data_IF_577599478914
#
_entry.id   IF_577599478914
#
_cell.length_a   1.000
_cell.length_b   1.000
_cell.length_c   1.000
_cell.angle_alpha   90.00
_cell.angle_beta   90.00
_cell.angle_gamma   90.00
#
_symmetry.space_group_name_H-M   'P 1'
#
loop_
_entity.id
_entity.type
_entity.pdbx_description
1 polymer ?
#
# COMPACT_ATOMS: atom_id res chain seq x y z
N UNK A 1 -33.27 29.97 54.05
CA UNK A 1 -34.14 28.73 54.43
C UNK A 1 -32.94 27.84 53.43
N UNK A 2 -32.62 27.37 53.65
CA UNK A 2 -32.07 26.34 52.97
C UNK A 2 -33.32 24.86 52.35
N UNK A 3 -32.84 24.91 51.04
CA UNK A 3 -33.79 24.19 50.39
C UNK A 3 -33.56 22.67 50.11
N UNK A 4 -33.97 21.69 50.60
CA UNK A 4 -33.38 20.20 51.14
C UNK A 4 -34.30 19.17 49.78
N UNK A 5 -35.42 20.27 49.17
CA UNK A 5 -36.18 19.17 48.43
C UNK A 5 -35.47 18.02 47.17
N UNK A 6 -34.40 18.71 46.95
CA UNK A 6 -33.67 18.00 46.63
C UNK A 6 -32.97 16.59 46.62
N UNK A 7 -33.36 16.14 48.02
CA UNK A 7 -32.66 14.91 48.66
C UNK A 7 -33.96 13.94 48.67
N UNK A 8 -35.06 14.44 48.27
CA UNK A 8 -36.26 13.82 48.06
C UNK A 8 -36.93 13.66 46.28
N UNK A 9 -35.78 13.89 45.26
CA UNK A 9 -36.10 13.80 43.99
C UNK A 9 -35.47 12.27 43.60
N UNK A 10 -36.87 11.83 43.17
CA UNK A 10 -36.60 10.35 42.63
C UNK A 10 -35.49 10.33 41.65
N UNK A 11 -34.77 9.32 42.61
CA UNK A 11 -33.33 9.35 41.90
C UNK A 11 -33.39 8.61 40.27
N UNK A 12 -33.11 8.65 39.20
CA UNK A 12 -33.18 8.83 37.91
C UNK A 12 -33.13 6.89 38.13
N UNK A 13 -34.11 6.17 37.41
CA UNK A 13 -33.86 5.03 37.39
C UNK A 13 -32.72 4.19 36.79
N UNK A 14 -32.03 3.71 37.65
CA UNK A 14 -30.65 3.14 36.89
C UNK A 14 -31.28 2.15 35.97
N UNK A 15 -31.09 2.58 34.37
CA UNK A 15 -31.52 1.29 33.36
C UNK A 15 -30.71 0.09 33.56
N UNK A 16 -30.93 -0.57 34.08
CA UNK A 16 -30.40 -2.20 33.88
C UNK A 16 -30.20 -1.85 32.65
N UNK A 17 -28.92 -2.58 32.34
CA UNK A 17 -28.26 -2.65 31.20
C UNK A 17 -29.01 -4.64 31.01
N UNK A 18 -29.64 -3.81 29.59
CA UNK A 18 -30.12 -5.86 29.16
C UNK A 18 -28.72 -6.65 29.27
N UNK A 19 -28.90 -7.86 29.58
CA UNK A 19 -27.87 -8.88 29.94
C UNK A 19 -27.53 -8.82 28.01
N UNK A 20 -26.01 -9.19 27.94
CA UNK A 20 -25.34 -8.67 27.35
C UNK A 20 -25.38 -10.03 26.42
N UNK A 21 -26.16 -9.94 25.28
CA UNK A 21 -26.80 -10.82 24.56
C UNK A 21 -25.38 -11.41 23.63
N UNK A 22 -24.91 -12.57 23.75
CA UNK A 22 -23.36 -13.33 22.80
C UNK A 22 -23.94 -13.58 21.47
N UNK A 23 -25.51 -14.17 21.19
CA UNK A 23 -25.54 -14.56 19.96
C UNK A 23 -25.61 -13.35 18.83
N UNK A 24 -26.36 -12.29 19.78
CA UNK A 24 -26.60 -11.36 18.67
C UNK A 24 -25.26 -10.43 18.68
N UNK A 25 -24.41 -9.99 19.84
CA UNK A 25 -23.09 -9.92 19.21
C UNK A 25 -22.53 -10.53 18.15
N UNK A 26 -22.31 -11.82 18.67
CA UNK A 26 -21.82 -12.60 17.68
C UNK A 26 -22.27 -12.66 16.02
N UNK A 27 -23.54 -12.72 15.65
CA UNK A 27 -24.54 -12.22 14.42
C UNK A 27 -24.26 -10.61 13.66
N UNK A 28 -23.65 -9.63 14.83
CA UNK A 28 -23.59 -8.42 14.36
C UNK A 28 -22.02 -8.14 14.03
N UNK A 29 -20.92 -8.64 14.28
CA UNK A 29 -19.75 -9.37 13.98
C UNK A 29 -19.59 -9.84 12.57
N UNK A 30 -20.21 -11.10 12.50
CA UNK A 30 -20.08 -11.83 11.46
C UNK A 30 -20.74 -10.81 10.49
N UNK A 31 -21.99 -10.01 10.50
CA UNK A 31 -22.56 -9.23 9.22
C UNK A 31 -21.45 -8.19 8.97
N UNK A 32 -20.82 -7.71 9.80
CA UNK A 32 -19.68 -6.42 10.14
C UNK A 32 -18.50 -7.18 9.04
N UNK A 33 -18.27 -8.31 9.46
CA UNK A 33 -17.11 -8.35 8.38
C UNK A 33 -17.45 -8.94 7.36
N UNK A 34 -18.53 -9.70 6.64
CA UNK A 34 -19.67 -10.34 5.51
C UNK A 34 -19.35 -8.77 4.39
N UNK A 35 -19.59 -7.87 5.17
CA UNK A 35 -20.15 -6.41 4.27
C UNK A 35 -18.31 -5.80 4.42
N UNK A 36 -17.50 -6.20 5.04
CA UNK A 36 -15.89 -5.56 4.52
C UNK A 36 -15.37 -6.29 3.26
N UNK A 37 -16.04 -8.05 3.47
CA UNK A 37 -15.41 -8.81 1.99
C UNK A 37 -15.98 -8.18 1.41
N UNK A 38 -17.62 -7.74 1.02
CA UNK A 38 -17.99 -7.14 -0.18
C UNK A 38 -17.29 -6.36 -0.41
N UNK A 39 -17.38 -5.42 0.15
CA UNK A 39 -16.67 -4.49 -0.14
C UNK A 39 -15.31 -4.68 -1.09
N UNK A 40 -14.32 -5.26 -0.15
CA UNK A 40 -13.28 -5.88 -1.36
C UNK A 40 -13.47 -6.60 -2.94
N UNK A 41 -14.49 -7.39 -2.39
CA UNK A 41 -14.24 -8.12 -3.62
C UNK A 41 -15.29 -7.28 -4.69
N UNK A 42 -16.28 -5.78 -4.29
CA UNK A 42 -17.08 -5.12 -5.26
C UNK A 42 -15.77 -4.41 -5.84
N UNK A 43 -15.08 -3.67 -5.17
CA UNK A 43 -14.09 -2.89 -5.69
C UNK A 43 -12.99 -3.62 -6.51
N UNK A 44 -12.04 -4.69 -6.07
CA UNK A 44 -11.93 -5.36 -6.86
C UNK A 44 -12.25 -5.96 -8.13
N UNK A 45 -13.30 -6.13 -8.09
CA UNK A 45 -14.06 -6.14 -9.69
C UNK A 45 -14.39 -4.64 -10.24
N UNK A 46 -14.47 -4.12 -9.75
CA UNK A 46 -14.44 -2.26 -10.49
C UNK A 46 -13.52 -2.16 -10.93
N UNK A 47 -12.21 -1.95 -10.25
CA UNK A 47 -11.04 -2.07 -10.13
C UNK A 47 -10.60 -2.70 -11.81
N UNK A 48 -11.12 -3.86 -12.11
CA UNK A 48 -10.41 -4.83 -12.89
C UNK A 48 -11.07 -4.43 -14.48
N UNK A 49 -11.54 -3.13 -14.76
CA UNK A 49 -12.17 -2.72 -15.73
C UNK A 49 -11.97 -1.23 -16.03
N UNK A 50 -11.68 -0.55 -14.75
CA UNK A 50 -11.57 0.68 -14.65
C UNK A 50 -10.53 0.97 -14.16
N UNK A 51 -9.89 1.80 -15.14
CA UNK A 51 -7.68 2.21 -14.61
C UNK A 51 -8.31 3.44 -14.10
N UNK A 52 -9.18 4.27 -13.76
CA UNK A 52 -8.94 5.35 -12.49
C UNK A 52 -8.98 4.66 -11.23
N UNK A 53 -10.11 3.87 -11.22
CA UNK A 53 -9.81 2.89 -9.68
C UNK A 53 -8.68 2.27 -10.00
N UNK A 54 -8.23 1.69 -10.76
CA UNK A 54 -7.23 0.66 -10.72
C UNK A 54 -5.71 1.53 -10.39
N UNK A 55 -5.62 2.75 -10.64
CA UNK A 55 -4.53 3.87 -10.06
C UNK A 55 -4.78 4.05 -8.88
N UNK A 56 -6.59 4.55 -8.57
CA UNK A 56 -6.17 5.07 -7.52
C UNK A 56 -5.86 3.77 -6.01
N UNK A 57 -6.35 2.53 -6.86
CA UNK A 57 -5.79 1.37 -5.77
C UNK A 57 -4.07 1.46 -5.51
N UNK A 58 -3.54 1.68 -6.83
CA UNK A 58 -1.91 1.84 -6.93
C UNK A 58 -1.13 2.93 -6.00
N UNK A 59 -1.98 4.13 -6.62
CA UNK A 59 -1.97 5.31 -5.39
C UNK A 59 -1.72 4.86 -3.99
N UNK A 60 -2.87 4.82 -3.37
CA UNK A 60 -2.95 3.97 -2.06
C UNK A 60 -1.60 2.75 -1.60
N UNK A 61 -1.63 1.82 -2.36
CA UNK A 61 -0.79 0.48 -1.88
C UNK A 61 0.54 1.40 -1.96
N UNK A 62 1.29 2.81 -3.03
CA UNK A 62 2.69 3.03 -3.23
C UNK A 62 2.75 4.33 -1.43
N UNK A 63 1.44 4.50 -0.81
CA UNK A 63 1.99 5.36 -0.11
C UNK A 63 1.78 4.66 1.61
N UNK A 64 0.67 3.18 1.33
CA UNK A 64 0.95 2.09 2.55
C UNK A 64 1.44 0.55 1.77
N UNK A 65 2.88 0.93 1.73
CA UNK A 65 3.90 -0.31 1.34
C UNK A 65 3.30 -1.53 1.77
N UNK A 66 2.94 -1.40 2.99
CA UNK A 66 3.38 -2.42 4.70
C UNK A 66 1.58 -3.19 4.18
N UNK A 67 0.94 -2.55 3.98
CA UNK A 67 -0.60 -3.04 4.00
C UNK A 67 -0.76 -4.23 2.54
N UNK A 68 -1.42 -5.25 3.41
CA UNK A 68 -2.04 -6.10 2.66
C UNK A 68 -2.88 -5.75 1.18
N UNK A 69 -3.29 -6.18 -0.28
CA UNK A 69 -4.29 -5.93 -1.28
C UNK A 69 -5.34 -5.53 -0.33
N UNK A 70 -5.62 -6.10 0.42
CA UNK A 70 -7.28 -6.08 0.54
C UNK A 70 -7.54 -4.72 1.67
N UNK A 71 -6.35 -4.61 2.08
CA UNK A 71 -6.35 -3.30 3.23
C UNK A 71 -6.61 -2.07 2.57
N UNK A 72 -5.24 -2.27 1.41
CA UNK A 72 -5.32 -0.64 0.32
C UNK A 72 -5.87 -0.68 -0.79
N UNK A 73 -7.14 -1.98 -0.62
CA UNK A 73 -8.76 -1.81 -1.28
C UNK A 73 -9.44 -1.22 -0.50
N UNK A 74 -9.46 -1.54 0.73
CA UNK A 74 -10.25 -0.97 1.49
C UNK A 74 -10.20 0.23 1.57
N UNK A 75 -8.67 0.97 2.19
CA UNK A 75 -8.40 2.42 1.85
C UNK A 75 -8.90 3.26 0.31
N UNK A 76 -8.77 2.62 -0.24
CA UNK A 76 -9.01 3.21 -1.67
C UNK A 76 -10.63 3.28 -2.01
N UNK A 77 -11.03 2.51 -1.61
CA UNK A 77 -12.84 2.57 -1.38
C UNK A 77 -12.93 3.35 -0.67
N UNK A 78 -12.78 3.74 0.83
CA UNK A 78 -13.13 4.49 1.26
C UNK A 78 -12.71 6.16 1.84
N UNK A 79 -11.38 5.96 1.11
CA UNK A 79 -10.33 7.00 1.72
C UNK A 79 -9.53 7.41 0.81
N UNK A 80 -9.48 7.63 -0.83
CA UNK A 80 -8.11 7.20 -1.88
C UNK A 80 -6.95 8.27 -1.17
N UNK A 81 -7.44 8.99 -0.56
CA UNK A 81 -6.16 10.09 -0.51
C UNK A 81 -5.38 10.59 1.07
N UNK A 82 -6.28 9.10 1.67
CA UNK A 82 -5.60 8.79 3.29
C UNK A 82 -4.24 8.64 2.70
N UNK A 83 -3.23 9.39 3.93
CA UNK A 83 -1.84 9.91 4.23
C UNK A 83 -1.22 9.16 5.20
N UNK A 84 -1.80 8.95 6.55
CA UNK A 84 -1.43 8.55 7.82
C UNK A 84 -2.48 7.96 8.68
N UNK A 85 -2.96 6.65 8.57
CA UNK A 85 -4.34 6.32 8.98
C UNK A 85 -3.54 5.55 10.59
N UNK A 86 -4.44 5.70 11.30
CA UNK A 86 -4.24 5.38 13.12
C UNK A 86 -5.69 5.38 13.84
N UNK A 87 -6.31 4.46 14.52
CA UNK A 87 -6.87 4.23 15.16
C UNK A 87 -7.26 5.44 16.36
N UNK A 88 -8.52 5.59 16.80
CA UNK A 88 -9.56 6.36 17.75
C UNK A 88 -8.39 6.97 18.89
N UNK A 89 -8.02 5.23 19.87
CA UNK A 89 -7.07 6.04 21.16
C UNK A 89 -5.47 6.42 20.60
N UNK A 90 -5.06 5.85 19.87
CA UNK A 90 -3.84 6.08 19.11
C UNK A 90 -3.69 7.89 18.69
N UNK A 91 -4.68 8.11 17.68
CA UNK A 91 -4.74 9.49 17.42
C UNK A 91 -4.80 10.23 19.21
N UNK A 92 -5.78 10.16 20.01
CA UNK A 92 -5.68 10.72 21.43
C UNK A 92 -4.47 10.52 21.93
N UNK A 93 -3.51 9.07 21.86
CA UNK A 93 -2.59 9.80 22.38
C UNK A 93 -1.23 10.32 22.13
N UNK A 94 -1.18 10.45 20.95
CA UNK A 94 -0.59 11.17 20.08
C UNK A 94 -1.12 12.90 20.28
N UNK A 95 -1.79 13.21 21.22
CA UNK A 95 -2.32 14.47 21.31
C UNK A 95 -2.76 15.50 20.50
N UNK A 96 -3.69 14.15 19.12
CA UNK A 96 -4.09 14.32 18.09
C UNK A 96 -5.90 14.29 18.23
N UNK A 97 -6.72 14.87 18.12
CA UNK A 97 -8.16 14.58 17.87
C UNK A 97 -8.94 14.45 16.66
N UNK A 98 -9.80 13.17 16.61
CA UNK A 98 -10.61 13.45 14.81
C UNK A 98 -11.81 14.15 15.63
N UNK A 99 -12.17 14.82 14.43
CA UNK A 99 -13.21 15.39 14.34
C UNK A 99 -14.66 14.66 14.73
N UNK A 100 -15.55 15.85 14.92
CA UNK A 100 -16.69 15.09 15.24
C UNK A 100 -17.37 14.78 14.26
N UNK A 101 -17.95 13.85 14.02
CA UNK A 101 -18.99 13.57 12.89
C UNK A 101 -18.17 12.58 11.55
N UNK A 102 -16.71 12.77 11.85
CA UNK A 102 -15.91 11.64 10.91
C UNK A 102 -16.40 10.19 10.84
N UNK A 103 -16.57 9.41 9.75
CA UNK A 103 -16.60 8.59 9.64
C UNK A 103 -15.42 7.71 9.22
N UNK A 104 -15.54 6.77 10.35
CA UNK A 104 -14.23 5.49 9.94
C UNK A 104 -14.18 4.46 8.86
N UNK A 105 -12.98 4.77 8.72
CA UNK A 105 -12.05 3.94 7.62
C UNK A 105 -12.32 2.23 8.26
N UNK A 106 -12.66 1.13 7.66
CA UNK A 106 -12.52 0.26 8.20
C UNK A 106 -11.63 -0.65 7.47
N UNK A 107 -10.69 -1.15 8.23
CA UNK A 107 -9.36 -2.58 7.59
C UNK A 107 -9.46 -3.53 8.49
N UNK A 108 -8.71 -4.67 8.19
CA UNK A 108 -8.65 -5.69 8.33
C UNK A 108 -7.27 -5.67 9.45
N UNK A 109 -7.23 -6.43 10.51
CA UNK A 109 -6.09 -6.58 11.12
C UNK A 109 -5.97 -8.38 11.90
N UNK A 110 -4.87 -8.47 11.73
CA UNK A 110 -3.94 -9.99 11.82
C UNK A 110 -4.96 -10.21 13.62
N UNK A 111 -6.31 -11.18 13.38
CA UNK A 111 -6.49 -11.69 14.46
C UNK A 111 -5.62 -13.41 15.44
N UNK A 112 -6.39 -14.20 15.99
CA UNK A 112 -5.97 -15.30 16.25
C UNK A 112 -5.43 -16.49 15.49
N UNK A 113 -4.58 -16.76 15.36
CA UNK A 113 -4.17 -18.23 14.61
C UNK A 113 -5.26 -19.33 14.86
N UNK A 114 -5.58 -19.94 13.92
CA UNK A 114 -6.68 -21.00 14.11
C UNK A 114 -6.31 -22.73 13.32
N UNK A 115 -6.05 -23.72 13.47
CA UNK A 115 -5.98 -24.58 12.51
C UNK A 115 -7.32 -24.94 11.36
N UNK A 116 -6.76 -25.00 10.36
CA UNK A 116 -8.22 -25.61 9.70
C UNK A 116 -7.44 -26.85 9.38
N UNK A 117 -8.68 -27.84 8.59
CA UNK A 117 -9.57 -29.17 8.64
C UNK A 117 -8.06 -29.99 7.91
N UNK A 118 -7.60 -29.32 7.24
CA UNK A 118 -6.83 -29.72 6.94
C UNK A 118 -5.03 -29.49 7.59
N UNK A 119 -5.05 -29.56 8.36
CA UNK A 119 -3.93 -29.50 9.21
C UNK A 119 -3.20 -27.67 9.40
N UNK A 120 -3.57 -27.25 8.52
CA UNK A 120 -2.48 -25.98 7.93
C UNK A 120 -3.27 -24.82 9.03
N UNK A 121 -2.19 -23.52 9.48
CA UNK A 121 -2.40 -22.56 10.55
C UNK A 121 -3.07 -21.70 9.43
N UNK A 122 -4.26 -21.37 9.95
CA UNK A 122 -4.53 -19.83 9.36
C UNK A 122 -4.57 -18.89 10.53
N UNK A 123 -4.82 -17.45 9.91
CA UNK A 123 -5.02 -16.36 10.45
C UNK A 123 -6.46 -15.73 10.27
N UNK A 124 -7.36 -15.71 11.21
CA UNK A 124 -8.35 -14.83 11.60
C UNK A 124 -8.04 -13.30 11.50
N UNK A 125 -9.20 -13.16 10.76
CA UNK A 125 -8.76 -10.99 10.61
C UNK A 125 -9.97 -10.34 11.59
N UNK A 126 -9.71 -9.42 12.36
CA UNK A 126 -10.73 -8.53 13.09
C UNK A 126 -10.98 -7.23 12.06
N UNK A 127 -11.97 -7.21 12.03
CA UNK A 127 -12.43 -5.58 11.62
C UNK A 127 -11.88 -4.26 12.60
N UNK A 128 -10.95 -3.87 12.20
CA UNK A 128 -10.59 -2.16 12.69
C UNK A 128 -10.93 -0.97 11.91
N UNK A 129 -11.47 -0.27 12.55
CA UNK A 129 -11.83 1.20 12.42
C UNK A 129 -10.83 2.14 12.73
N UNK A 130 -10.07 2.94 11.57
CA UNK A 130 -9.41 3.89 11.47
C UNK A 130 -9.76 5.51 10.99
N UNK A 131 -8.91 6.48 11.09
CA UNK A 131 -9.38 7.74 10.93
C UNK A 131 -7.87 7.94 10.05
N UNK A 132 -8.07 8.98 8.97
CA UNK A 132 -6.71 9.50 8.25
C UNK A 132 -6.17 10.99 9.13
N UNK A 133 -5.60 11.12 9.01
CA UNK A 133 -4.91 12.45 10.09
C UNK A 133 -5.88 13.68 9.25
N UNK A 134 -6.41 13.56 8.01
CA UNK A 134 -6.89 14.69 7.34
C UNK A 134 -8.64 14.43 8.02
N UNK A 135 -8.83 14.11 8.81
CA UNK A 135 -10.22 13.45 9.77
C UNK A 135 -9.50 13.72 11.06
N UNK A 136 -9.04 14.48 11.34
CA UNK A 136 -8.25 14.80 12.59
C UNK A 136 -8.82 16.79 12.45
N UNK A 137 -8.02 17.04 13.86
CA UNK A 137 -7.97 19.05 13.79
C UNK A 137 -6.43 18.79 13.19
N UNK A 138 -5.77 17.91 13.24
CA UNK A 138 -4.45 18.42 12.90
C UNK A 138 -4.49 18.76 11.51
N UNK A 139 -5.88 18.20 10.21
CA UNK A 139 -5.63 18.14 8.91
C UNK A 139 -4.73 17.26 8.19
N UNK A 140 -4.94 17.71 6.94
CA UNK A 140 -4.43 16.44 5.84
C UNK A 140 -2.86 17.24 6.03
N UNK A 141 -1.98 16.51 5.90
CA UNK A 141 -0.57 16.93 5.55
C UNK A 141 -0.03 16.15 4.50
N UNK A 142 0.82 17.02 3.51
CA UNK A 142 0.88 16.74 2.30
C UNK A 142 2.26 15.42 3.14
N UNK A 143 2.05 13.58 2.34
CA UNK A 143 3.28 13.03 2.35
C UNK A 143 4.53 13.84 2.32
N UNK A 144 5.02 12.70 3.21
CA UNK A 144 6.21 13.64 3.15
C UNK A 144 7.34 13.25 2.07
N UNK A 145 7.60 14.32 1.48
CA UNK A 145 8.29 13.96 0.27
C UNK A 145 9.94 14.07 0.77
N UNK A 146 10.90 13.30 1.10
CA UNK A 146 12.20 13.51 0.86
C UNK A 146 12.94 13.82 -0.46
N UNK A 147 13.01 14.76 -0.62
CA UNK A 147 14.08 14.92 -1.83
C UNK A 147 15.38 14.47 -1.71
N UNK A 148 15.36 13.36 -2.40
CA UNK A 148 16.48 12.39 -2.95
C UNK A 148 17.88 13.13 -4.17
N UNK A 149 19.03 13.24 -3.94
CA UNK A 149 19.47 13.48 -4.73
C UNK A 149 19.50 12.13 -5.99
N UNK A 150 19.15 12.31 -7.15
CA UNK A 150 18.69 11.92 -8.27
C UNK A 150 19.94 10.47 -8.52
N UNK A 151 21.40 10.95 -8.18
CA UNK A 151 22.16 9.58 -8.17
C UNK A 151 22.18 8.77 -7.09
N UNK A 152 21.46 9.27 -6.04
CA UNK A 152 21.79 7.92 -5.01
C UNK A 152 20.59 7.25 -4.89
N UNK A 153 19.16 8.28 -5.55
CA UNK A 153 17.88 7.24 -5.58
C UNK A 153 18.30 6.38 -6.84
N UNK A 154 18.97 6.82 -7.94
CA UNK A 154 19.39 5.25 -8.86
C UNK A 154 20.18 4.47 -8.19
N UNK A 155 21.19 4.94 -7.56
CA UNK A 155 22.13 3.52 -6.80
C UNK A 155 21.31 2.93 -6.21
N UNK A 156 20.20 3.39 -5.18
CA UNK A 156 19.36 2.65 -4.12
C UNK A 156 18.40 1.70 -5.26
N UNK A 157 17.94 2.14 -6.12
CA UNK A 157 16.84 1.38 -7.29
C UNK A 157 17.83 0.19 -7.60
N UNK A 158 18.90 0.46 -8.17
CA UNK A 158 19.49 -0.77 -8.54
C UNK A 158 20.73 -1.67 -7.34
N UNK A 159 20.14 -1.15 -5.99
CA UNK A 159 21.10 -1.99 -4.71
C UNK A 159 20.20 -4.01 -4.99
N UNK A 160 21.18 -4.71 -4.74
CA UNK A 160 20.99 -6.01 -4.54
C UNK A 160 19.54 -6.57 -5.54
N UNK A 161 20.11 -5.58 -6.84
CA UNK A 161 19.44 -5.93 -7.97
C UNK A 161 19.67 -7.71 -8.35
N UNK A 162 18.99 -8.29 -8.73
CA UNK A 162 18.54 -9.98 -9.26
C UNK A 162 19.53 -10.32 -10.56
N UNK A 163 20.00 -8.79 -11.47
CA UNK A 163 20.42 -8.41 -12.82
C UNK A 163 21.63 -7.84 -12.52
N UNK A 164 22.41 -7.40 -13.60
CA UNK A 164 23.52 -6.59 -14.20
C UNK A 164 22.86 -5.46 -14.99
N UNK A 165 23.73 -4.79 -15.42
CA UNK A 165 23.34 -3.69 -16.02
C UNK A 165 24.25 -3.07 -17.26
N UNK A 166 24.18 -3.06 -18.30
CA UNK A 166 25.12 -2.57 -18.96
C UNK A 166 24.63 -1.27 -19.92
N UNK A 167 25.09 -0.44 -20.28
CA UNK A 167 25.36 0.47 -21.70
C UNK A 167 24.73 -0.04 -22.72
N UNK A 168 23.92 -0.01 -23.72
CA UNK A 168 23.77 0.20 -25.00
C UNK A 168 23.01 0.94 -25.83
N UNK A 169 23.53 1.02 -26.72
CA UNK A 169 22.84 2.20 -27.80
C UNK A 169 22.27 0.80 -29.20
N UNK A 170 22.60 -0.28 -28.90
CA UNK A 170 22.00 -0.92 -30.08
C UNK A 170 20.72 -1.65 -29.73
N UNK A 171 19.74 -0.82 -28.90
CA UNK A 171 18.64 -1.21 -28.48
C UNK A 171 17.85 -0.51 -29.37
N UNK A 172 16.39 -1.64 -29.80
CA UNK A 172 15.62 -1.07 -31.03
C UNK A 172 15.17 0.19 -30.83
N UNK A 173 15.17 0.67 -31.97
CA UNK A 173 14.15 2.23 -32.03
C UNK A 173 12.99 2.23 -31.48
N UNK A 174 12.81 3.46 -30.44
CA UNK A 174 11.80 3.81 -29.09
C UNK A 174 11.93 2.86 -28.14
N UNK A 175 13.04 1.92 -27.73
CA UNK A 175 13.23 0.77 -26.45
C UNK A 175 14.28 1.54 -25.80
N UNK A 176 14.70 2.82 -24.67
CA UNK A 176 15.45 2.89 -23.81
C UNK A 176 15.62 2.31 -22.71
N UNK A 177 15.39 0.96 -21.96
CA UNK A 177 16.20 0.04 -21.72
C UNK A 177 15.32 -1.40 -21.92
N UNK A 178 15.68 -2.19 -21.41
CA UNK A 178 15.38 -3.79 -21.86
C UNK A 178 15.98 -4.38 -20.55
N UNK A 179 15.27 -5.87 -19.83
CA UNK A 179 15.95 -6.88 -19.77
C UNK A 179 15.94 -8.22 -20.28
N UNK A 180 16.98 -8.66 -20.60
CA UNK A 180 17.17 -9.60 -21.02
C UNK A 180 17.34 -11.05 -20.33
N UNK A 181 16.78 -11.75 -20.44
CA UNK A 181 16.44 -13.04 -19.47
C UNK A 181 17.15 -14.23 -19.48
N UNK A 182 18.11 -14.71 -20.60
CA UNK A 182 19.14 -15.24 -20.85
C UNK A 182 20.71 -14.70 -20.79
N UNK A 183 20.74 -13.35 -20.73
CA UNK A 183 21.98 -13.29 -20.69
C UNK A 183 21.76 -12.45 -18.67
N UNK A 184 20.61 -12.21 -18.12
CA UNK A 184 20.48 -11.52 -16.57
C UNK A 184 20.60 -10.01 -16.92
N UNK A 185 20.86 -9.37 -17.64
CA UNK A 185 20.91 -8.17 -18.02
C UNK A 185 20.07 -6.91 -18.28
N UNK A 186 19.71 -6.11 -17.75
CA UNK A 186 19.37 -4.92 -18.00
C UNK A 186 20.40 -3.69 -19.09
N UNK A 187 19.71 -3.81 -20.16
CA UNK A 187 20.67 -2.80 -20.92
C UNK A 187 19.87 -1.52 -21.18
N UNK A 188 20.42 -0.18 -20.89
CA UNK A 188 20.01 1.23 -20.95
C UNK A 188 20.73 1.53 -21.83
N UNK A 189 19.60 1.97 -22.84
CA UNK A 189 20.85 3.44 -23.95
C UNK A 189 21.16 4.78 -23.30
N UNK A 190 22.46 5.07 -23.98
CA UNK A 190 22.71 6.37 -22.96
C UNK A 190 22.53 7.50 -23.16
N UNK A 191 22.48 8.89 -22.42
CA UNK A 191 21.86 9.75 -22.69
C UNK A 191 20.80 10.76 -22.21
N UNK A 192 20.47 9.30 -21.55
CA UNK A 192 18.86 9.46 -21.10
C UNK A 192 18.79 10.30 -19.21
N UNK A 193 17.64 11.38 -19.07
CA UNK A 193 17.68 11.97 -17.76
C UNK A 193 17.59 10.80 -16.41
N UNK A 194 17.28 11.54 -15.57
CA UNK A 194 17.40 10.44 -13.98
C UNK A 194 15.85 10.50 -14.35
N UNK A 195 15.10 10.76 -14.43
CA UNK A 195 13.16 10.45 -14.13
C UNK A 195 12.92 9.41 -15.25
N UNK A 196 13.88 9.19 -16.30
CA UNK A 196 13.50 8.36 -17.21
C UNK A 196 14.12 7.23 -17.15
N UNK A 197 15.34 7.07 -16.28
CA UNK A 197 16.39 5.92 -16.34
C UNK A 197 15.51 4.98 -14.99
N UNK A 198 15.23 6.02 -14.13
CA UNK A 198 13.91 5.80 -13.07
C UNK A 198 13.13 4.54 -13.21
N UNK A 199 12.12 5.41 -14.22
CA UNK A 199 10.74 4.92 -14.48
C UNK A 199 10.98 3.53 -15.53
N UNK A 200 11.74 3.27 -16.26
CA UNK A 200 12.42 2.55 -17.31
C UNK A 200 12.76 1.32 -16.70
N UNK A 201 14.30 2.04 -15.86
CA UNK A 201 14.62 0.60 -14.66
C UNK A 201 13.87 0.24 -13.63
N UNK A 202 13.10 0.85 -13.08
CA UNK A 202 11.90 0.07 -12.29
C UNK A 202 10.99 -0.74 -12.93
N UNK A 203 10.35 -0.63 -14.26
CA UNK A 203 9.93 -1.78 -14.65
C UNK A 203 10.64 -2.75 -15.55
N UNK A 204 11.75 -2.68 -15.81
CA UNK A 204 12.60 -3.51 -16.33
C UNK A 204 13.52 -4.82 -14.90
N UNK A 205 13.31 -3.99 -13.38
CA UNK A 205 13.53 -4.58 -12.22
C UNK A 205 12.78 -5.37 -12.11
N UNK A 206 11.24 -5.31 -11.98
CA UNK A 206 10.21 -5.72 -11.65
C UNK A 206 10.17 -6.78 -12.85
N UNK A 207 10.48 -7.16 -14.13
CA UNK A 207 10.42 -7.60 -14.82
C UNK A 207 11.44 -9.10 -14.45
N UNK A 208 12.73 -8.37 -14.12
CA UNK A 208 13.61 -9.54 -13.82
C UNK A 208 13.61 -10.08 -12.39
N UNK A 209 12.62 -9.56 -11.16
CA UNK A 209 12.64 -9.96 -9.68
C UNK A 209 11.60 -11.24 -10.27
N UNK A 210 10.42 -10.92 -11.15
CA UNK A 210 9.53 -11.43 -11.45
C UNK A 210 9.93 -13.43 -12.21
N UNK A 211 10.97 -12.93 -13.33
CA UNK A 211 11.72 -14.03 -13.44
C UNK A 211 12.58 -14.93 -13.02
N UNK A 212 13.51 -14.25 -12.19
CA UNK A 212 14.55 -14.86 -10.89
C UNK A 212 13.40 -15.52 -9.93
N UNK A 213 12.36 -14.80 -9.42
CA UNK A 213 11.62 -15.42 -8.61
C UNK A 213 10.84 -16.66 -9.29
N UNK A 214 10.79 -16.84 -10.47
CA UNK A 214 10.10 -17.65 -10.79
C UNK A 214 8.31 -17.58 -10.32
N UNK A 215 7.91 -16.26 -10.64
CA UNK A 215 6.30 -15.41 -10.27
C UNK A 215 5.90 -15.51 -11.66
N UNK A 216 4.54 -16.14 -11.63
CA UNK A 216 3.85 -16.26 -12.75
C UNK A 216 2.99 -15.35 -12.23
N UNK A 217 2.21 -14.02 -13.04
CA UNK A 217 1.56 -13.81 -13.28
C UNK A 217 0.58 -13.28 -14.98
N UNK A 218 -0.56 -13.27 -14.94
CA UNK A 218 -1.50 -13.43 -16.31
C UNK A 218 -0.66 -11.85 -17.59
N UNK A 219 -0.56 -11.10 -16.58
CA UNK A 219 -0.17 -10.02 -17.32
C UNK A 219 1.24 -9.28 -16.94
N UNK A 220 2.14 -10.42 -17.45
CA UNK A 220 3.77 -9.43 -16.81
C UNK A 220 3.98 -8.19 -16.59
N UNK A 221 3.96 -7.58 -18.37
CA UNK A 221 4.18 -6.18 -18.92
C UNK A 221 3.72 -5.06 -17.85
N UNK A 222 2.11 -5.57 -17.63
CA UNK A 222 1.28 -4.50 -17.25
C UNK A 222 1.33 -4.55 -15.53
N UNK A 223 2.78 -6.06 -14.91
CA UNK A 223 2.45 -5.87 -13.54
C UNK A 223 3.81 -4.60 -13.38
N UNK A 224 4.56 -4.91 -14.09
CA UNK A 224 6.01 -4.83 -14.29
C UNK A 224 5.90 -3.27 -14.69
N UNK A 225 5.33 -2.62 -15.37
CA UNK A 225 4.69 -1.36 -15.38
C UNK A 225 3.92 -0.31 -14.32
N UNK A 226 3.15 -1.65 -13.68
CA UNK A 226 2.32 -0.91 -12.03
C UNK A 226 3.91 -0.48 -11.23
N UNK A 227 3.97 -1.81 -10.96
CA UNK A 227 5.18 -1.60 -10.20
C UNK A 227 6.24 -0.20 -10.41
N UNK A 228 6.65 -0.24 -11.46
CA UNK A 228 7.19 1.27 -11.87
C UNK A 228 6.27 2.07 -11.32
N UNK A 229 5.11 2.40 -11.42
CA UNK A 229 4.46 3.18 -11.42
C UNK A 229 4.16 3.43 -9.25
N UNK A 230 4.13 2.51 -9.04
CA UNK A 230 4.21 2.48 -7.82
C UNK A 230 5.56 3.16 -7.17
N UNK A 231 6.23 2.26 -7.68
CA UNK A 231 8.14 3.08 -7.16
C UNK A 231 8.46 4.74 -7.64
N UNK A 232 7.82 4.72 -8.50
CA UNK A 232 7.88 6.34 -8.89
C UNK A 232 7.37 7.12 -7.67
N UNK A 233 5.59 6.88 -7.52
CA UNK A 233 4.56 7.32 -6.83
C UNK A 233 5.80 8.03 -5.21
N UNK A 234 6.19 6.66 -5.17
CA UNK A 234 6.59 6.60 -3.60
C UNK A 234 8.02 7.23 -3.42
N UNK A 235 8.92 7.32 -4.07
CA UNK A 235 9.63 8.36 -4.14
C UNK A 235 10.06 9.62 -5.26
N UNK A 236 8.64 10.59 -5.40
CA UNK A 236 8.44 11.70 -5.70
C UNK A 236 8.94 11.86 -7.41
N UNK A 237 9.23 10.41 -8.24
CA UNK A 237 9.50 10.55 -9.28
C UNK A 237 7.92 10.72 -10.10
N UNK A 238 8.56 11.91 -11.23
CA UNK A 238 6.95 12.32 -11.76
C UNK A 238 6.59 11.47 -12.85
N UNK A 239 5.28 10.89 -12.30
CA UNK A 239 3.98 9.46 -13.40
C UNK A 239 3.55 10.56 -14.10
N UNK A 240 3.91 11.36 -14.76
CA UNK A 240 3.28 11.49 -16.08
C UNK A 240 3.99 10.93 -16.77
N UNK A 241 2.99 10.92 -18.05
CA UNK A 241 2.89 9.66 -19.04
C UNK A 241 2.41 8.30 -18.85
N UNK A 242 2.42 8.11 -17.40
CA UNK A 242 1.56 6.89 -17.15
C UNK A 242 0.07 6.79 -17.06
N UNK A 243 -0.71 5.91 -18.04
CA UNK A 243 -1.98 5.22 -18.22
C UNK A 243 -2.32 4.20 -17.89
N UNK A 244 -3.63 4.17 -17.28
CA UNK A 244 -4.14 2.81 -17.18
C UNK A 244 -5.81 2.68 -17.86
N UNK A 245 -5.66 3.63 -18.94
CA UNK A 245 -7.06 3.75 -19.62
C UNK A 245 -7.11 2.41 -20.43
N UNK A 246 -5.92 1.23 -20.67
CA UNK A 246 -6.14 0.30 -21.42
C UNK A 246 -6.12 -0.82 -20.19
N UNK A 247 -6.95 -1.60 -19.62
CA UNK A 247 -6.71 -2.64 -18.36
C UNK A 247 -6.38 -3.41 -19.21
N UNK A 248 -5.55 -5.26 -18.72
CA UNK A 248 -5.79 -6.17 -19.34
C UNK A 248 -6.95 -6.75 -20.03
N UNK A 249 -7.86 -7.10 -21.07
CA UNK A 249 -8.63 -8.23 -21.23
C UNK A 249 -8.39 -9.15 -20.20
N UNK A 250 -8.28 -9.95 -19.60
CA UNK A 250 -7.31 -11.37 -18.74
C UNK A 250 -8.40 -10.59 -17.44
N UNK A 251 -8.24 -9.00 -17.11
CA UNK A 251 -8.60 -8.84 -15.82
C UNK A 251 -10.35 -8.90 -15.44
N UNK A 252 -10.77 -8.49 -16.43
CA UNK A 252 -12.72 -8.34 -16.75
C UNK A 252 -12.82 -9.69 -16.32
N UNK A 253 -12.42 -11.15 -16.61
CA UNK A 253 -12.96 -12.54 -16.74
C UNK A 253 -12.70 -12.43 -15.30
N UNK A 254 -11.65 -12.42 -14.63
CA UNK A 254 -10.88 -12.78 -13.27
C UNK A 254 -12.43 -12.40 -12.15
N UNK A 255 -12.19 -13.80 -11.05
CA UNK A 255 -12.71 -13.32 -9.95
C UNK A 255 -11.78 -13.02 -9.19
N UNK A 256 -12.71 -11.90 -7.99
CA UNK A 256 -12.14 -11.13 -7.04
C UNK A 256 -10.68 -11.12 -5.93
N UNK A 257 -10.78 -12.49 -6.37
CA UNK A 257 -9.37 -13.53 -5.21
C UNK A 257 -8.30 -13.65 -6.21
N UNK A 258 -8.51 -13.91 -7.45
CA UNK A 258 -7.73 -14.10 -8.81
C UNK A 258 -7.49 -12.43 -9.09
N UNK A 259 -7.72 -11.50 -9.51
CA UNK A 259 -7.52 -10.16 -9.22
C UNK A 259 -6.63 -9.88 -8.03
N UNK A 260 -7.09 -10.29 -6.88
CA UNK A 260 -6.05 -10.12 -5.42
C UNK A 260 -4.80 -10.38 -5.65
N UNK A 261 -4.59 -11.75 -6.23
CA UNK A 261 -3.39 -12.39 -6.64
C UNK A 261 -2.65 -11.62 -7.62
N UNK A 262 -3.38 -11.05 -8.68
CA UNK A 262 -2.17 -10.38 -9.76
C UNK A 262 -1.58 -9.31 -9.17
N UNK A 263 -2.26 -8.35 -8.43
CA UNK A 263 -2.44 -6.97 -7.87
C UNK A 263 -1.50 -7.26 -6.51
N UNK A 264 -1.50 -8.69 -5.93
CA UNK A 264 -0.70 -9.36 -4.92
C UNK A 264 1.13 -9.23 -5.27
N UNK A 265 1.14 -9.59 -6.51
CA UNK A 265 2.62 -9.51 -7.17
C UNK A 265 3.24 -8.15 -6.89
N UNK A 266 2.46 -7.45 -7.71
CA UNK A 266 2.67 -6.06 -7.92
C UNK A 266 3.39 -5.81 -6.70
N UNK A 267 2.18 -5.43 -5.74
CA UNK A 267 2.47 -5.01 -4.46
C UNK A 267 3.96 -6.26 -3.75
N UNK A 268 4.14 -7.40 -4.19
CA UNK A 268 5.24 -7.70 -3.67
C UNK A 268 6.75 -7.84 -4.29
N UNK A 269 6.72 -7.47 -5.55
CA UNK A 269 7.70 -7.06 -5.95
C UNK A 269 7.63 -5.61 -6.10
N UNK A 270 7.08 -4.74 -5.78
CA UNK A 270 7.04 -3.45 -5.50
C UNK A 270 7.65 -3.03 -4.08
N UNK A 271 7.54 -3.99 -3.03
CA UNK A 271 7.85 -4.01 -1.78
C UNK A 271 9.45 -4.80 -1.38
N UNK A 272 9.60 -5.97 -2.43
CA UNK A 272 10.81 -5.86 -2.43
C UNK A 272 12.06 -5.08 -2.74
N UNK A 273 11.80 -4.44 -4.17
CA UNK A 273 12.63 -3.65 -4.51
C UNK A 273 12.75 -2.12 -3.66
N UNK A 274 11.69 -1.91 -2.89
CA UNK A 274 11.62 -0.93 -1.81
C UNK A 274 12.16 -0.98 -0.55
N UNK A 275 12.61 -2.30 -0.10
CA UNK A 275 13.36 -3.23 0.88
C UNK A 275 15.03 -2.45 1.01
N UNK A 276 14.83 -3.13 -0.44
CA UNK A 276 16.75 -2.88 -1.09
C UNK A 276 16.95 -1.46 -0.86
N UNK A 277 15.86 -0.51 -1.62
CA UNK A 277 16.31 0.63 -1.61
C UNK A 277 16.56 1.48 -0.38
N UNK A 278 15.43 0.85 0.75
CA UNK A 278 16.02 1.58 1.94
C UNK A 278 17.20 1.23 2.91
N UNK A 279 17.46 -0.17 2.16
CA UNK A 279 19.01 -0.43 2.85
C UNK A 279 19.96 0.68 2.56
N UNK A 280 19.77 0.18 1.19
CA UNK A 280 21.06 1.41 0.92
C UNK A 280 20.86 3.09 0.77
N UNK A 281 19.24 3.61 1.15
CA UNK A 281 19.65 5.08 2.26
C UNK A 281 20.08 4.75 3.50
N UNK A 282 19.45 4.06 4.14
CA UNK A 282 20.33 3.78 5.91
C UNK A 282 21.68 3.96 5.50
N UNK A 283 22.66 2.91 4.43
CA UNK A 283 23.46 2.92 4.85
C UNK A 283 24.26 4.55 4.21
N UNK A 284 24.02 5.03 3.29
CA UNK A 284 24.40 6.20 2.89
C UNK A 284 24.35 7.20 4.05
N UNK A 285 23.48 7.24 4.75
CA UNK A 285 22.53 7.75 6.27
C UNK A 285 24.13 8.28 7.42
N UNK A 286 24.35 6.57 7.76
CA UNK A 286 25.97 6.43 8.52
C UNK A 286 26.45 6.27 8.17
N UNK A 287 26.80 6.39 6.83
CA UNK A 287 28.03 7.03 5.84
C UNK A 287 28.62 8.59 6.11
N UNK A 288 27.44 9.17 5.60
CA UNK A 288 27.40 10.68 5.87
C UNK A 288 27.15 11.07 7.44
N UNK A 289 26.96 10.82 8.39
CA UNK A 289 26.84 10.98 9.83
C UNK A 289 28.37 10.66 10.29
N UNK A 290 29.01 9.36 10.03
CA UNK A 290 30.28 9.17 10.25
C UNK A 290 31.57 9.46 9.81
N UNK A 291 31.26 10.97 8.50
CA UNK A 291 32.14 11.68 7.51
C UNK A 291 32.08 13.02 8.22
N UNK A 292 30.98 13.45 8.65
CA UNK A 292 31.01 14.55 9.01
C UNK A 292 30.67 14.53 11.12
N UNK A 293 30.69 13.25 11.66
CA UNK A 293 31.31 13.14 13.17
C UNK A 293 33.09 13.34 13.39
N UNK A 294 33.81 12.56 12.19
CA UNK A 294 35.13 12.48 12.59
C UNK A 294 35.88 14.07 12.32
N UNK A 295 35.40 14.75 11.91
CA UNK A 295 35.74 16.01 11.50
C UNK A 295 35.66 17.40 12.93
N UNK A 296 35.66 16.57 14.29
CA UNK A 296 35.93 17.57 15.24
C UNK A 296 37.12 16.60 16.31
#
# INVERSE_FOLDING_TARGET
MENFDDLFAPQPEQREDAPFDKDAWAAKKQAEREGVYLMIDTYAHEMSVDGGLFRSYLDVQARFDLYSVSNAILVAAQCPEATKLADFDHWKESGVYVKRGEDAITILEPGKEYKKDNGDVGVSYNVKKVFDISQTRAGQQPAPTVARDERLLLKALMNNAPCRFSISNELPEGTNMAYYAQDNIIYVRQGLDAPTIFRGLAQELARAHMDKGGITCESPDFAAYSVSYMLCKRNGVSVEGFSFDRMPESYATMDAKALRAEVGVMRDVAGTITTNMNRQFADHEKYTKNRDGGAR
#
